data_IF_560501773539
#
_entry.id   IF_560501773539
#
_cell.length_a   1.000
_cell.length_b   1.000
_cell.length_c   1.000
_cell.angle_alpha   90.00
_cell.angle_beta   90.00
_cell.angle_gamma   90.00
#
_symmetry.space_group_name_H-M   'P 1'
#
loop_
_entity.id
_entity.type
_entity.pdbx_description
1 polymer ?
#
# COMPACT_ATOMS: atom_id res chain seq x y z
N UNK A 1 4.03 15.14 0.05
CA UNK A 1 4.56 16.16 1.15
C UNK A 1 4.59 14.81 2.47
N UNK A 2 5.96 14.98 2.74
CA UNK A 2 6.34 14.12 3.58
C UNK A 2 5.91 14.22 4.72
N UNK A 3 5.86 13.63 5.62
CA UNK A 3 4.83 12.90 6.85
C UNK A 3 5.80 12.49 8.07
N UNK A 4 6.51 13.21 8.93
CA UNK A 4 7.75 12.60 10.01
C UNK A 4 6.86 12.53 10.82
N UNK A 5 7.15 12.08 12.48
CA UNK A 5 7.06 11.99 13.63
C UNK A 5 6.81 13.28 14.23
N UNK A 6 7.87 14.12 13.98
CA UNK A 6 8.00 16.07 14.41
C UNK A 6 6.91 16.66 13.73
N UNK A 7 6.32 15.99 12.60
CA UNK A 7 5.70 17.26 11.88
C UNK A 7 3.87 16.62 11.73
N UNK A 8 3.69 15.59 12.51
CA UNK A 8 2.78 14.98 12.51
C UNK A 8 1.17 15.49 12.95
N UNK A 9 1.63 15.86 13.90
CA UNK A 9 0.32 16.84 14.62
C UNK A 9 0.09 17.73 14.28
N UNK A 10 1.03 19.06 13.19
CA UNK A 10 0.18 20.10 12.61
C UNK A 10 -0.17 19.07 11.21
N UNK A 11 0.20 18.50 10.24
CA UNK A 11 -0.12 17.60 9.27
C UNK A 11 -1.55 16.85 9.67
N UNK A 12 -1.79 16.30 10.04
CA UNK A 12 -2.65 15.83 11.03
C UNK A 12 -4.27 16.19 9.96
N UNK A 13 -4.38 17.18 10.83
CA UNK A 13 -5.82 18.39 10.06
C UNK A 13 -5.92 18.54 8.60
N UNK A 14 -4.63 18.55 7.68
CA UNK A 14 -4.61 18.81 6.83
C UNK A 14 -5.26 17.38 5.91
N UNK A 15 -4.10 16.60 6.42
CA UNK A 15 -4.50 14.71 5.83
C UNK A 15 -5.89 14.66 6.14
N UNK A 16 -6.65 14.76 7.35
CA UNK A 16 -7.54 14.34 7.33
C UNK A 16 -9.02 15.45 6.61
N UNK A 17 -8.65 16.24 5.89
CA UNK A 17 -9.24 17.50 5.44
C UNK A 17 -9.16 17.17 3.63
N UNK A 18 -7.94 16.31 3.44
CA UNK A 18 -7.87 16.31 1.90
C UNK A 18 -8.60 14.84 1.72
N UNK A 19 -8.34 13.84 2.58
CA UNK A 19 -9.06 12.65 2.86
C UNK A 19 -10.12 12.93 2.59
N UNK A 20 -11.30 13.63 3.43
CA UNK A 20 -12.33 14.23 3.51
C UNK A 20 -12.98 14.34 2.35
N UNK A 21 -12.65 15.08 1.61
CA UNK A 21 -12.77 16.18 0.29
C UNK A 21 -12.77 15.28 -1.32
N UNK A 22 -11.49 14.00 -0.78
CA UNK A 22 -11.05 13.48 -1.83
C UNK A 22 -12.51 12.32 -2.13
N UNK A 23 -12.56 12.31 -3.62
CA UNK A 23 -13.49 11.65 -4.67
C UNK A 23 -13.22 10.23 -4.22
N UNK A 24 -11.71 9.73 -4.60
CA UNK A 24 -11.32 8.70 -3.63
C UNK A 24 -9.92 8.64 -3.07
N UNK A 25 -9.52 7.55 -2.68
CA UNK A 25 -8.06 7.99 -2.31
C UNK A 25 -7.18 6.33 -2.99
N UNK A 26 -6.27 6.28 -2.84
CA UNK A 26 -5.39 5.58 -3.53
C UNK A 26 -3.82 5.66 -1.94
N UNK A 27 -3.97 3.91 -1.63
CA UNK A 27 -2.44 4.26 -1.05
C UNK A 27 -1.70 2.95 -1.38
N UNK A 28 -0.14 2.97 -1.17
CA UNK A 28 1.20 1.77 -1.44
C UNK A 28 1.52 1.93 0.05
N UNK A 29 2.28 0.59 0.02
CA UNK A 29 3.27 0.21 1.31
C UNK A 29 4.34 -0.21 0.92
N UNK A 30 5.39 0.57 1.73
CA UNK A 30 6.91 0.65 1.53
C UNK A 30 7.12 -0.51 2.91
N UNK A 31 7.23 -2.04 2.59
CA UNK A 31 7.61 -3.17 3.35
C UNK A 31 9.43 -2.97 3.86
N UNK A 32 10.02 -3.30 5.09
CA UNK A 32 11.53 -3.89 5.57
C UNK A 32 11.53 -4.85 4.51
N UNK A 33 10.70 -5.91 3.67
CA UNK A 33 11.75 -6.84 3.17
C UNK A 33 9.96 -7.25 2.24
N UNK A 34 10.68 -8.17 1.38
CA UNK A 34 9.72 -9.34 1.09
C UNK A 34 9.77 -10.66 0.72
N UNK A 35 8.97 -11.42 1.42
CA UNK A 35 9.44 -12.84 1.37
C UNK A 35 9.67 -13.39 0.28
N UNK A 36 11.39 -13.92 -0.34
CA UNK A 36 11.85 -14.90 -1.00
C UNK A 36 11.33 -16.01 -0.78
N UNK A 37 9.77 -16.62 -1.80
CA UNK A 37 9.82 -18.38 -1.30
C UNK A 37 10.77 -19.38 -1.40
N UNK A 38 10.77 -19.62 -0.75
CA UNK A 38 12.15 -20.87 -0.64
C UNK A 38 12.17 -21.31 -1.66
N UNK A 39 13.26 -20.82 -2.69
CA UNK A 39 13.71 -21.70 -3.60
C UNK A 39 13.47 -23.54 -3.18
N UNK A 40 12.64 -23.70 -3.51
CA UNK A 40 12.51 -24.86 -3.64
C UNK A 40 13.74 -25.90 -3.51
N UNK A 41 13.91 -26.42 -2.34
CA UNK A 41 14.92 -27.55 -2.19
C UNK A 41 14.73 -28.61 -3.97
N UNK A 42 15.71 -28.80 -4.16
CA UNK A 42 15.80 -29.42 -5.31
C UNK A 42 15.53 -31.15 -5.49
N UNK A 43 13.99 -31.26 -4.72
CA UNK A 43 13.41 -32.38 -4.65
C UNK A 43 11.80 -32.46 -4.83
N UNK A 44 11.05 -31.42 -5.15
CA UNK A 44 9.98 -31.50 -5.70
C UNK A 44 9.55 -31.01 -6.63
N UNK A 45 10.25 -31.59 -7.64
CA UNK A 45 9.67 -31.52 -9.25
C UNK A 45 8.94 -32.07 -9.31
N UNK A 46 8.26 -32.53 -9.22
CA UNK A 46 6.78 -33.70 -9.95
C UNK A 46 5.50 -32.94 -9.88
N UNK A 47 5.37 -32.55 -10.89
CA UNK A 47 4.05 -32.52 -11.02
C UNK A 47 3.09 -31.47 -10.30
N UNK A 48 2.32 -31.08 -11.23
CA UNK A 48 1.49 -30.24 -10.43
C UNK A 48 0.79 -29.47 -9.15
N UNK A 49 2.01 -28.49 -9.40
CA UNK A 49 1.55 -27.26 -8.27
C UNK A 49 0.62 -26.08 -9.31
N UNK A 50 -0.78 -26.64 -9.20
CA UNK A 50 -1.91 -26.09 -9.70
C UNK A 50 -1.52 -24.72 -8.53
N UNK A 51 -2.53 -23.59 -9.67
CA UNK A 51 -2.54 -22.51 -8.73
C UNK A 51 -2.86 -22.15 -7.10
N UNK A 52 -1.85 -21.79 -6.21
CA UNK A 52 -2.12 -22.17 -4.71
C UNK A 52 -3.31 -21.45 -4.36
N UNK A 53 -4.05 -22.18 -3.59
CA UNK A 53 -5.45 -21.91 -3.26
C UNK A 53 -5.44 -20.76 -2.09
N UNK A 54 -6.75 -20.02 -2.56
CA UNK A 54 -7.19 -18.46 -1.62
C UNK A 54 -6.26 -18.49 -0.45
N UNK A 55 -6.75 -19.72 0.42
CA UNK A 55 -6.22 -19.77 1.51
C UNK A 55 -4.52 -20.00 1.68
N UNK A 56 -3.99 -20.73 0.95
CA UNK A 56 -2.44 -20.81 1.32
C UNK A 56 -1.67 -19.26 0.92
N UNK A 57 -2.49 -19.12 -0.29
CA UNK A 57 -2.01 -17.82 -0.21
C UNK A 57 -2.29 -16.67 0.92
N UNK A 58 -3.24 -16.67 1.28
CA UNK A 58 -3.47 -15.44 2.70
C UNK A 58 -2.42 -15.74 3.82
N UNK A 59 -2.27 -17.04 3.80
CA UNK A 59 -1.14 -18.24 4.89
C UNK A 59 0.27 -17.43 4.71
N UNK A 60 0.38 -17.33 3.25
CA UNK A 60 1.85 -16.85 3.02
C UNK A 60 2.33 -15.39 3.13
N UNK A 61 0.79 -14.54 2.90
CA UNK A 61 0.77 -13.30 2.96
C UNK A 61 1.04 -12.82 4.39
N UNK A 62 0.44 -13.25 5.41
CA UNK A 62 0.11 -13.19 6.49
C UNK A 62 1.26 -13.32 7.73
N UNK A 63 1.69 -14.61 7.40
CA UNK A 63 3.56 -14.64 7.36
C UNK A 63 4.60 -13.61 7.33
N UNK A 64 4.60 -13.41 6.25
CA UNK A 64 5.40 -12.04 5.66
C UNK A 64 4.89 -10.89 6.38
N UNK A 65 3.34 -10.56 6.20
CA UNK A 65 3.28 -9.40 7.32
C UNK A 65 3.44 -9.01 8.57
N UNK A 66 3.13 -10.53 9.12
CA UNK A 66 3.83 -10.86 10.73
C UNK A 66 5.39 -10.38 11.17
N UNK A 67 6.10 -10.86 9.79
CA UNK A 67 8.07 -10.65 9.64
C UNK A 67 8.34 -9.40 9.25
N UNK A 68 7.70 -8.65 8.17
CA UNK A 68 8.01 -7.39 8.04
C UNK A 68 7.51 -6.45 8.37
N UNK A 69 8.40 -5.15 9.06
CA UNK A 69 7.46 -3.90 9.40
C UNK A 69 7.25 -3.15 7.74
N UNK A 70 6.29 -2.13 8.29
CA UNK A 70 6.06 -1.00 6.99
C UNK A 70 6.85 -0.22 7.28
N UNK A 71 7.39 -0.03 5.93
CA UNK A 71 8.55 1.53 6.66
C UNK A 71 7.64 2.71 6.34
N UNK A 72 6.99 2.79 5.15
CA UNK A 72 6.32 4.11 4.37
C UNK A 72 4.71 3.65 4.30
N UNK A 73 3.81 4.64 4.21
CA UNK A 73 2.64 4.43 3.73
C UNK A 73 2.44 5.89 2.85
N UNK A 74 2.37 5.46 1.37
CA UNK A 74 1.92 6.59 0.36
C UNK A 74 0.51 6.51 0.53
N UNK A 75 0.03 7.53 0.42
CA UNK A 75 -1.49 8.32 0.27
C UNK A 75 -1.53 9.15 -0.44
N UNK A 76 -2.36 8.72 -1.85
CA UNK A 76 -2.70 9.74 -2.66
C UNK A 76 -4.06 10.15 -2.65
N UNK A 77 -4.94 11.49 -2.34
CA UNK A 77 -6.32 11.46 -2.50
C UNK A 77 -6.11 12.37 -4.00
N UNK A 78 -7.35 12.07 -4.26
CA UNK A 78 -7.94 12.18 -5.40
C UNK A 78 -9.65 13.06 -5.45
N UNK A 79 -9.41 14.03 -6.26
CA UNK A 79 -10.83 14.71 -6.54
C UNK A 79 -10.92 14.97 -7.75
N UNK A 80 -12.55 14.95 -8.21
CA UNK A 80 -12.59 15.22 -9.53
C UNK A 80 -13.29 16.39 -9.93
N UNK A 81 -12.66 17.15 -10.78
CA UNK A 81 -13.62 18.38 -11.02
C UNK A 81 -14.62 17.84 -12.22
N UNK A 82 -15.83 18.19 -12.16
CA UNK A 82 -16.16 17.65 -13.06
C UNK A 82 -16.91 18.84 -14.06
N UNK A 83 -16.43 19.87 -13.64
CA UNK A 83 -16.85 21.16 -14.55
C UNK A 83 -15.69 20.94 -15.82
N UNK A 84 -14.84 20.61 -15.49
CA UNK A 84 -12.82 20.14 -16.23
C UNK A 84 -13.42 18.93 -16.97
N UNK A 85 -14.09 18.01 -16.09
CA UNK A 85 -14.04 16.19 -16.41
C UNK A 85 -12.40 15.86 -16.20
N UNK A 86 -11.84 16.36 -14.88
CA UNK A 86 -10.22 16.25 -15.13
C UNK A 86 -9.99 15.67 -13.39
N UNK A 87 -9.51 14.81 -13.23
CA UNK A 87 -8.85 14.58 -11.87
C UNK A 87 -7.86 14.82 -11.27
N UNK A 88 -7.78 15.83 -10.56
CA UNK A 88 -6.80 16.47 -9.45
C UNK A 88 -6.00 15.75 -8.60
N UNK A 89 -4.94 15.80 -8.31
CA UNK A 89 -4.15 15.13 -6.78
C UNK A 89 -3.95 16.22 -6.10
N UNK A 90 -4.40 16.09 -4.25
CA UNK A 90 -4.67 17.15 -3.24
C UNK A 90 -3.03 17.34 -3.03
N UNK A 91 -1.88 16.98 -3.68
CA UNK A 91 -0.30 17.47 -2.78
C UNK A 91 -0.05 18.45 -4.12
N UNK A 92 -0.79 18.82 -4.65
CA UNK A 92 -0.22 19.62 -5.24
C UNK A 92 0.84 21.02 -4.18
N UNK A 93 1.75 21.68 -4.68
CA UNK A 93 2.71 22.52 -3.71
C UNK A 93 1.99 23.77 -4.20
N UNK A 94 1.53 24.45 -3.65
CA UNK A 94 1.26 25.68 -3.62
C UNK A 94 2.42 26.61 -3.36
#
# INVERSE_FOLDING_TARGET
MEVHKENWQRLLLPILKDIANATFVSFDLEMSGITTRPKHTSQERTHDIGKPSLQQQYEEVKEAAETFQVLQLGITCVEEDREKGEYNCCFRHS
#
